data_IF_578211230787
#
_entry.id   IF_578211230787
#
_cell.length_a   1.000
_cell.length_b   1.000
_cell.length_c   1.000
_cell.angle_alpha   90.00
_cell.angle_beta   90.00
_cell.angle_gamma   90.00
#
_symmetry.space_group_name_H-M   'P 1'
#
loop_
_entity.id
_entity.type
_entity.pdbx_description
1 polymer ?
#
# COMPACT_ATOMS: atom_id res chain seq x y z
N UNK A 1 -23.74 14.31 10.48
CA UNK A 1 -22.53 14.29 10.34
C UNK A 1 -22.11 12.59 11.40
N UNK A 2 -21.88 11.96 10.96
CA UNK A 2 -21.31 10.84 11.46
C UNK A 2 -20.43 11.03 12.60
N UNK A 3 -20.21 10.97 13.70
CA UNK A 3 -18.52 11.32 14.58
C UNK A 3 -17.75 10.40 13.83
N UNK A 4 -16.53 10.58 13.56
CA UNK A 4 -15.56 9.53 13.37
C UNK A 4 -15.06 9.85 14.20
N UNK A 5 -15.08 8.63 14.48
CA UNK A 5 -14.88 8.28 16.37
C UNK A 5 -12.61 7.33 16.92
N UNK A 6 -12.15 8.18 17.05
CA UNK A 6 -10.49 8.26 16.20
C UNK A 6 -10.53 6.74 17.20
N UNK A 7 -10.22 6.59 18.59
CA UNK A 7 -10.24 5.58 19.06
C UNK A 7 -10.68 4.05 18.63
N UNK A 8 -12.27 3.98 18.06
CA UNK A 8 -12.65 2.81 17.82
C UNK A 8 -12.44 2.89 16.16
N UNK A 9 -11.77 3.43 15.23
CA UNK A 9 -10.87 3.54 14.53
C UNK A 9 -9.70 3.04 14.36
N UNK A 10 -8.51 3.85 15.32
CA UNK A 10 -7.19 3.04 15.64
C UNK A 10 -6.92 1.79 16.17
N UNK A 11 -8.08 1.23 16.75
CA UNK A 11 -7.95 -0.47 17.09
C UNK A 11 -8.49 -1.07 15.99
N UNK A 12 -9.38 -0.20 14.96
CA UNK A 12 -9.81 -1.34 13.82
C UNK A 12 -8.72 -1.45 12.75
N UNK A 13 -8.39 -0.21 12.71
CA UNK A 13 -7.27 0.21 11.11
C UNK A 13 -6.31 -0.45 11.57
N UNK A 14 -5.54 -1.00 12.87
CA UNK A 14 -4.44 -1.70 13.30
C UNK A 14 -5.02 -3.29 13.63
N UNK A 15 -5.75 -3.31 13.59
CA UNK A 15 -6.25 -5.25 13.44
C UNK A 15 -6.84 -5.31 11.71
N UNK A 16 -6.61 -4.54 11.07
CA UNK A 16 -7.01 -4.89 9.51
C UNK A 16 -5.38 -4.68 8.82
N UNK A 17 -4.40 -3.49 9.54
CA UNK A 17 -3.63 -4.08 9.33
C UNK A 17 -2.32 -4.87 9.19
N UNK A 18 -3.15 -5.45 10.36
CA UNK A 18 -2.20 -6.58 11.01
C UNK A 18 -2.68 -7.79 10.01
N UNK A 19 -3.71 -8.13 9.66
CA UNK A 19 -4.76 -8.88 9.10
C UNK A 19 -4.27 -9.28 7.77
N UNK A 20 -3.81 -8.05 6.84
CA UNK A 20 -3.28 -7.36 5.49
C UNK A 20 -1.83 -8.17 5.88
N UNK A 21 -0.82 -7.56 6.44
CA UNK A 21 0.04 -8.48 6.39
C UNK A 21 0.57 -9.58 7.00
N UNK A 22 -0.43 -10.30 7.57
CA UNK A 22 -0.65 -11.61 8.07
C UNK A 22 -0.75 -12.69 6.53
N UNK A 23 -1.38 -11.93 6.14
CA UNK A 23 -2.65 -12.66 4.56
C UNK A 23 -0.82 -12.07 3.07
N UNK A 24 -0.50 -11.28 3.70
CA UNK A 24 0.79 -11.49 2.58
C UNK A 24 1.92 -12.30 2.98
N UNK A 25 2.32 -12.37 4.17
CA UNK A 25 3.14 -13.11 4.89
C UNK A 25 3.11 -14.42 4.28
N UNK A 26 1.96 -14.87 4.25
CA UNK A 26 1.22 -16.30 4.12
C UNK A 26 1.23 -16.17 2.43
N UNK A 27 0.90 -15.23 1.79
CA UNK A 27 0.59 -15.35 0.46
C UNK A 27 2.54 -15.85 0.03
N UNK A 28 3.86 -14.94 0.28
CA UNK A 28 4.84 -14.75 0.40
C UNK A 28 5.16 -16.15 0.53
N UNK A 29 5.05 -17.33 1.32
CA UNK A 29 5.70 -18.60 2.22
C UNK A 29 4.92 -19.39 0.80
N UNK A 30 3.58 -19.07 0.46
CA UNK A 30 2.87 -20.02 -1.15
C UNK A 30 4.07 -20.20 -2.38
N UNK A 31 4.46 -18.73 -2.10
CA UNK A 31 5.01 -18.09 -3.64
C UNK A 31 5.95 -18.75 -3.31
N UNK A 32 7.37 -18.54 -2.43
CA UNK A 32 8.17 -19.75 -2.65
C UNK A 32 8.27 -20.95 -2.34
N UNK A 33 7.39 -21.72 -1.96
CA UNK A 33 6.69 -23.05 -1.60
C UNK A 33 6.22 -23.29 -3.24
N UNK A 34 5.79 -22.69 -4.10
CA UNK A 34 5.67 -23.43 -5.24
C UNK A 34 6.13 -24.22 -6.07
N UNK A 35 7.93 -24.03 -5.94
CA UNK A 35 8.67 -24.58 -6.27
C UNK A 35 8.83 -26.63 -5.79
N UNK A 36 8.27 -26.13 -4.82
CA UNK A 36 7.74 -27.45 -4.22
C UNK A 36 6.70 -28.62 -4.48
N UNK A 37 5.97 -27.85 -4.90
CA UNK A 37 4.49 -28.48 -5.73
C UNK A 37 4.46 -29.43 -6.74
N UNK A 38 3.85 -30.31 -6.74
CA UNK A 38 3.91 -31.36 -8.02
C UNK A 38 3.43 -30.31 -9.29
N UNK A 39 4.13 -30.47 -10.88
CA UNK A 39 4.22 -29.71 -11.81
C UNK A 39 2.30 -29.76 -11.81
N UNK A 40 1.55 -30.58 -11.85
CA UNK A 40 0.21 -30.94 -12.03
C UNK A 40 -0.79 -29.63 -11.56
N UNK A 41 -0.01 -29.24 -10.56
CA UNK A 41 -0.74 -28.33 -9.46
C UNK A 41 0.05 -26.71 -9.04
N UNK A 42 1.30 -26.78 -10.12
CA UNK A 42 1.94 -25.84 -10.06
C UNK A 42 1.51 -24.27 -10.92
N UNK A 43 0.75 -24.47 -11.57
CA UNK A 43 -0.15 -23.50 -12.52
C UNK A 43 -1.40 -22.75 -11.78
N UNK A 44 -1.73 -23.70 -11.54
CA UNK A 44 -3.13 -23.53 -10.63
C UNK A 44 -3.12 -22.82 -9.41
N UNK A 45 -2.11 -23.00 -8.79
CA UNK A 45 -1.84 -22.34 -7.65
C UNK A 45 -0.89 -21.18 -7.65
N UNK A 46 0.13 -21.08 -9.27
CA UNK A 46 0.09 -19.55 -9.06
C UNK A 46 -0.66 -19.05 -9.57
N UNK A 47 -1.72 -19.25 -10.50
CA UNK A 47 -2.90 -18.71 -10.91
C UNK A 47 -4.02 -18.21 -9.96
N UNK A 48 -4.13 -19.07 -8.68
CA UNK A 48 -4.56 -18.49 -7.73
C UNK A 48 -3.66 -17.45 -6.57
N UNK A 49 -2.61 -17.58 -6.34
CA UNK A 49 -1.73 -16.81 -5.76
C UNK A 49 -1.13 -15.36 -6.57
N UNK A 50 -1.55 -15.98 -7.65
CA UNK A 50 -1.45 -13.86 -8.68
C UNK A 50 -2.93 -13.20 -8.63
N UNK A 51 -3.71 -14.16 -8.75
CA UNK A 51 -5.02 -13.86 -8.35
C UNK A 51 -5.39 -12.96 -7.52
N UNK A 52 -5.47 -13.64 -6.43
CA UNK A 52 -5.49 -13.19 -4.91
C UNK A 52 -4.82 -11.88 -4.64
N UNK A 53 -3.22 -11.85 -5.27
CA UNK A 53 -2.40 -11.34 -4.84
C UNK A 53 -2.95 -9.71 -5.34
N UNK A 54 -3.44 -9.69 -6.55
CA UNK A 54 -4.17 -8.58 -7.08
C UNK A 54 -5.17 -8.09 -6.27
N UNK A 55 -5.92 -9.10 -5.98
CA UNK A 55 -7.49 -8.76 -5.20
C UNK A 55 -7.13 -8.02 -3.93
N UNK A 56 -5.91 -8.54 -3.51
CA UNK A 56 -5.57 -7.73 -2.38
C UNK A 56 -5.23 -6.06 -2.00
N UNK A 57 -4.46 -5.93 -3.41
CA UNK A 57 -3.93 -4.89 -3.33
C UNK A 57 -4.71 -3.57 -4.37
N UNK A 58 -5.67 -4.45 -4.87
CA UNK A 58 -7.32 -3.44 -4.90
C UNK A 58 -7.96 -3.31 -3.72
N UNK A 59 -7.85 -4.57 -2.93
CA UNK A 59 -8.99 -3.85 -1.32
C UNK A 59 -8.12 -2.81 -0.63
N UNK A 60 -6.26 -2.97 -1.21
CA UNK A 60 -5.61 -1.79 -0.04
C UNK A 60 -5.67 -0.96 -0.66
N UNK A 61 -5.94 -0.45 -1.52
CA UNK A 61 -6.15 0.96 -2.75
C UNK A 61 -7.60 1.34 -2.55
N UNK A 62 -8.71 0.70 -2.34
CA UNK A 62 -9.97 0.84 -1.99
C UNK A 62 -10.12 1.54 -0.32
N UNK A 63 -9.20 0.77 0.76
CA UNK A 63 -9.13 1.14 1.89
C UNK A 63 -8.44 2.56 2.19
N UNK A 64 -7.08 2.56 1.17
CA UNK A 64 -6.15 4.11 1.45
C UNK A 64 -7.37 5.01 0.57
N UNK A 65 -7.72 4.85 -0.50
CA UNK A 65 -8.67 5.63 -0.79
C UNK A 65 -9.99 5.95 0.09
N UNK A 66 -10.68 5.26 0.99
CA UNK A 66 -11.84 5.57 2.11
C UNK A 66 -10.71 6.63 2.85
N UNK A 67 -9.59 6.68 3.72
CA UNK A 67 -8.83 6.84 4.36
C UNK A 67 -8.14 8.15 4.11
N UNK A 68 -8.41 8.62 2.62
CA UNK A 68 -8.00 9.81 2.41
C UNK A 68 -6.55 9.95 1.67
N UNK A 69 -5.92 8.68 1.30
CA UNK A 69 -4.68 8.27 1.00
C UNK A 69 -4.80 8.89 -0.66
N UNK A 70 -3.93 9.13 -1.25
CA UNK A 70 -3.95 9.43 -2.74
C UNK A 70 -3.00 8.19 -2.92
N UNK A 71 -3.54 7.38 -4.23
CA UNK A 71 -2.94 6.92 -4.79
C UNK A 71 -2.24 6.82 -6.51
N UNK A 72 -1.44 6.17 -6.47
CA UNK A 72 -0.80 6.35 -8.04
C UNK A 72 -1.30 5.12 -8.97
N UNK A 73 -1.87 5.46 -10.06
CA UNK A 73 -2.40 4.83 -11.70
C UNK A 73 -1.39 4.41 -12.53
N UNK A 74 -0.04 4.34 -12.01
CA UNK A 74 0.93 3.99 -13.22
C UNK A 74 0.78 2.95 -13.75
N UNK A 75 0.77 1.61 -12.50
CA UNK A 75 0.62 0.34 -12.79
C UNK A 75 -0.92 0.14 -12.19
N UNK A 76 -1.48 -1.28 -12.81
CA UNK A 76 -2.83 -1.97 -12.24
C UNK A 76 -2.12 -2.99 -11.13
N UNK A 77 -2.76 -3.45 -9.89
CA UNK A 77 -3.56 -2.61 -9.12
C UNK A 77 -2.64 -1.30 -8.53
N UNK A 78 -3.26 0.05 -8.70
CA UNK A 78 -3.07 1.21 -7.82
C UNK A 78 -1.93 1.11 -6.50
N UNK A 79 -1.47 1.92 -6.87
CA UNK A 79 -0.08 1.85 -5.38
C UNK A 79 -0.25 3.27 -4.64
N UNK A 80 -0.10 3.21 -3.37
CA UNK A 80 -0.78 3.86 -2.47
C UNK A 80 0.52 4.64 -2.45
N UNK A 81 0.32 6.00 -2.35
CA UNK A 81 1.46 7.37 -2.04
C UNK A 81 1.68 7.40 -0.77
N UNK A 82 2.99 7.60 -0.44
CA UNK A 82 3.59 8.11 0.83
C UNK A 82 4.17 9.75 1.32
N UNK A 83 3.27 9.84 2.04
CA UNK A 83 3.84 11.05 2.45
C UNK A 83 5.60 11.42 2.69
N UNK A 84 6.14 12.29 1.40
CA UNK A 84 7.60 12.22 1.29
C UNK A 84 8.04 13.62 2.08
N UNK A 85 7.31 14.87 2.12
CA UNK A 85 7.50 16.03 2.30
C UNK A 85 5.97 17.27 2.86
N UNK A 86 6.53 18.24 2.65
CA UNK A 86 5.76 19.78 2.71
C UNK A 86 5.76 20.29 1.63
N UNK A 87 4.60 21.11 0.89
CA UNK A 87 5.30 22.28 0.07
C UNK A 87 5.92 23.29 0.86
N UNK A 88 6.74 23.82 0.34
CA UNK A 88 7.62 24.95 1.10
C UNK A 88 6.18 26.41 1.29
N UNK A 89 5.01 26.31 -0.05
CA UNK A 89 4.81 27.70 0.31
C UNK A 89 3.29 28.03 1.18
N UNK A 90 2.69 26.48 0.89
CA UNK A 90 1.70 26.25 1.24
C UNK A 90 1.27 25.11 3.00
N UNK A 91 2.89 24.48 3.01
CA UNK A 91 2.48 24.03 4.34
C UNK A 91 1.90 22.40 3.56
N UNK A 92 1.72 22.32 2.65
CA UNK A 92 0.10 20.76 2.23
C UNK A 92 1.46 19.35 2.29
N UNK A 93 1.01 18.46 2.81
CA UNK A 93 1.92 17.23 2.55
C UNK A 93 1.42 16.97 1.27
N UNK A 94 3.08 16.65 0.70
CA UNK A 94 3.41 16.17 -0.58
C UNK A 94 3.71 14.70 0.03
N UNK A 95 2.73 13.84 -1.19
CA UNK A 95 2.59 12.57 -1.62
C UNK A 95 3.53 11.91 -2.76
N UNK A 96 4.23 10.73 -2.58
CA UNK A 96 5.16 10.14 -3.49
C UNK A 96 4.75 9.01 -4.07
N UNK A 97 5.02 8.32 -5.24
CA UNK A 97 4.47 7.01 -5.55
C UNK A 97 6.12 6.34 -5.38
N UNK A 98 5.97 5.37 -4.64
CA UNK A 98 7.15 4.00 -4.62
C UNK A 98 7.80 3.38 -6.00
N UNK A 99 6.46 3.26 -6.86
CA UNK A 99 7.21 2.61 -8.47
C UNK A 99 7.41 3.72 -9.28
N UNK A 100 6.95 4.86 -9.33
CA UNK A 100 7.11 5.60 -10.64
C UNK A 100 7.90 7.06 -10.08
N UNK A 101 7.76 7.45 -9.01
CA UNK A 101 8.62 8.42 -8.58
C UNK A 101 7.68 9.93 -8.74
N UNK A 102 6.71 9.70 -9.07
CA UNK A 102 5.63 10.46 -9.47
C UNK A 102 5.15 11.34 -8.20
N UNK A 103 5.21 12.58 -7.67
CA UNK A 103 5.05 13.47 -6.87
C UNK A 103 3.86 14.00 -6.77
N UNK A 104 3.12 14.84 -5.74
CA UNK A 104 1.74 15.86 -5.77
C UNK A 104 2.82 17.18 -6.07
N UNK A 105 3.81 17.47 -5.77
CA UNK A 105 4.33 19.14 -6.07
C UNK A 105 5.06 19.28 -7.36
N UNK A 106 4.47 20.62 -7.43
CA UNK A 106 5.18 21.70 -8.47
C UNK A 106 6.85 21.23 -8.44
N UNK A 107 7.70 21.37 -9.45
CA UNK A 107 8.75 21.28 -9.70
C UNK A 107 9.73 22.40 -8.73
N UNK A 108 10.56 21.79 -7.55
CA UNK A 108 10.95 22.26 -6.63
C UNK A 108 10.21 22.94 -5.69
N UNK A 109 9.59 22.52 -5.42
CA UNK A 109 8.27 23.35 -4.75
C UNK A 109 8.13 22.67 -3.22
N UNK A 110 8.66 21.69 -2.87
CA UNK A 110 8.79 20.98 -1.67
C UNK A 110 9.74 20.60 -0.79
N UNK A 111 9.56 20.63 0.63
CA UNK A 111 10.85 20.51 1.44
C UNK A 111 10.98 18.84 1.60
N UNK A 112 11.79 18.19 1.18
CA UNK A 112 11.40 16.47 1.90
C UNK A 112 11.91 16.38 3.14
N UNK A 113 11.16 15.38 3.60
CA UNK A 113 11.22 14.95 5.21
C UNK A 113 12.25 14.27 5.05
N UNK A 114 13.54 14.63 6.22
CA UNK A 114 14.50 13.88 6.72
C UNK A 114 13.81 12.75 7.31
N UNK A 115 14.10 11.08 6.57
CA UNK A 115 13.81 10.16 7.29
C UNK A 115 15.38 9.99 8.03
N UNK A 116 15.52 10.70 9.60
CA UNK A 116 15.97 9.90 10.70
C UNK A 116 16.04 8.33 10.14
N UNK A 117 17.17 8.07 9.50
CA UNK A 117 17.42 6.27 9.78
C UNK A 117 17.40 6.01 10.80
N UNK A 118 16.31 5.28 11.96
CA UNK A 118 16.85 4.37 13.21
C UNK A 118 17.94 3.52 12.68
N UNK A 119 18.69 4.18 13.32
CA UNK A 119 20.26 3.75 13.31
C UNK A 119 20.29 1.88 14.16
#
# INVERSE_FOLDING_TARGET
MKYFDPESFSRNAGAAEMAFDAIRGLLGIFKEAKDLLPEDKREAAALAIESSTKQLAVAEAEVARVLGYELCHCVFPPTVMVAVGYQTSTGLRIYECSKCGYNTAGRNQFTRLRYVTAK
#
